data_IF_685289257125
#
_entry.id   IF_685289257125
#
_cell.length_a   1.000
_cell.length_b   1.000
_cell.length_c   1.000
_cell.angle_alpha   90.00
_cell.angle_beta   90.00
_cell.angle_gamma   90.00
#
_symmetry.space_group_name_H-M   'P 1'
#
loop_
_entity.id
_entity.type
_entity.pdbx_description
1 polymer ?
#
# COMPACT_ATOMS: atom_id res chain seq x y z
N UNK A 1 17.03 -14.77 1.05
CA UNK A 1 15.99 -14.56 2.40
C UNK A 1 15.44 -12.99 1.90
N UNK A 2 14.01 -13.08 2.42
CA UNK A 2 12.92 -12.36 1.79
C UNK A 2 13.42 -10.89 2.09
N UNK A 3 13.41 -10.12 1.53
CA UNK A 3 13.79 -8.88 1.70
C UNK A 3 12.55 -7.95 2.28
N UNK A 4 13.08 -7.59 3.86
CA UNK A 4 12.05 -6.67 4.47
C UNK A 4 11.37 -5.89 3.59
N UNK A 5 12.10 -5.14 2.53
CA UNK A 5 11.36 -3.86 1.58
C UNK A 5 10.18 -4.21 0.97
N UNK A 6 9.78 -5.09 1.37
CA UNK A 6 8.04 -5.35 0.24
C UNK A 6 7.01 -5.42 1.60
N UNK A 7 7.17 -5.27 2.74
CA UNK A 7 6.72 -5.12 4.21
C UNK A 7 6.51 -3.73 4.28
N UNK A 8 7.88 -3.18 4.23
CA UNK A 8 8.13 -1.97 4.43
C UNK A 8 7.43 -0.77 3.45
N UNK A 9 7.41 -0.88 2.45
CA UNK A 9 6.12 -0.49 1.19
C UNK A 9 5.26 -0.55 1.60
N UNK A 10 4.72 -1.55 1.87
CA UNK A 10 3.07 -1.86 2.47
C UNK A 10 2.47 -0.99 3.31
N UNK A 11 3.69 -1.36 4.58
CA UNK A 11 3.12 -0.40 5.75
C UNK A 11 3.29 0.89 5.51
N UNK A 12 4.15 1.89 4.86
CA UNK A 12 4.73 2.92 4.45
C UNK A 12 2.97 3.55 3.39
N UNK A 13 2.63 3.01 2.56
CA UNK A 13 1.39 3.15 2.13
C UNK A 13 0.50 2.94 2.89
N UNK A 14 0.10 2.11 4.05
CA UNK A 14 -0.94 2.44 4.95
C UNK A 14 -1.23 3.53 5.61
N UNK A 15 0.25 4.26 6.05
CA UNK A 15 0.38 5.51 6.68
C UNK A 15 -0.35 6.63 5.74
N UNK A 16 0.28 6.44 4.69
CA UNK A 16 0.15 7.45 3.65
C UNK A 16 -1.05 7.76 3.37
N UNK A 17 -1.93 6.54 2.89
CA UNK A 17 -3.45 6.53 2.98
C UNK A 17 -4.41 7.41 4.26
N UNK A 18 -3.50 6.94 5.27
CA UNK A 18 -3.98 7.43 6.79
C UNK A 18 -4.07 8.78 6.87
N UNK A 19 -2.93 9.32 6.65
CA UNK A 19 -2.86 10.72 6.41
C UNK A 19 -3.98 11.61 5.29
N UNK A 20 -4.48 11.10 4.25
CA UNK A 20 -5.28 11.54 3.54
C UNK A 20 -6.70 11.44 4.03
N UNK A 21 -6.75 10.34 4.79
CA UNK A 21 -8.18 10.73 5.74
C UNK A 21 -7.94 11.40 6.47
N UNK A 22 -6.98 11.94 7.36
CA UNK A 22 -6.56 12.74 8.12
C UNK A 22 -6.53 13.84 8.21
N UNK A 23 -5.84 14.38 6.79
CA UNK A 23 -5.42 15.34 6.56
C UNK A 23 -6.74 16.66 6.08
N UNK A 24 -6.82 17.73 6.59
CA UNK A 24 -7.50 18.66 5.87
C UNK A 24 -7.71 19.31 4.20
N UNK A 25 -7.26 18.04 3.80
CA UNK A 25 -7.41 18.11 2.10
C UNK A 25 -9.17 17.88 1.85
N UNK A 26 -9.50 18.71 1.01
CA UNK A 26 -11.02 18.88 1.10
C UNK A 26 -11.58 18.27 0.15
N UNK A 27 -11.36 16.82 0.66
CA UNK A 27 -12.16 15.47 -0.37
C UNK A 27 -13.86 15.45 0.08
N UNK A 28 -14.50 15.01 -0.85
CA UNK A 28 -15.68 14.58 -0.75
C UNK A 28 -15.57 13.24 -0.05
N UNK A 29 -17.21 13.28 0.53
CA UNK A 29 -17.03 12.26 1.48
C UNK A 29 -16.78 10.66 0.96
N UNK A 30 -17.36 10.48 -0.45
CA UNK A 30 -17.19 9.35 -1.12
C UNK A 30 -15.46 8.72 -1.18
N UNK A 31 -15.11 10.01 -1.15
CA UNK A 31 -13.25 9.63 -2.12
C UNK A 31 -12.72 9.10 -0.39
N UNK A 32 -12.90 9.53 0.64
CA UNK A 32 -12.50 9.46 1.85
C UNK A 32 -12.92 7.89 1.91
N UNK A 33 -14.25 7.56 2.04
CA UNK A 33 -14.79 6.12 2.04
C UNK A 33 -13.80 4.97 1.45
N UNK A 34 -13.84 5.22 -0.23
CA UNK A 34 -12.53 4.65 -0.93
C UNK A 34 -10.90 4.31 -0.56
N UNK A 35 -10.67 5.40 -0.06
CA UNK A 35 -9.41 5.54 0.64
C UNK A 35 -9.07 4.95 1.99
N UNK A 36 -10.10 5.30 3.05
CA UNK A 36 -10.40 4.10 3.99
C UNK A 36 -10.33 2.78 3.43
N UNK A 37 -11.36 1.81 2.88
CA UNK A 37 -11.08 1.05 2.05
C UNK A 37 -10.05 0.48 1.55
N UNK A 38 -9.28 0.84 0.66
CA UNK A 38 -7.98 0.51 0.23
C UNK A 38 -6.87 1.08 1.55
N UNK A 39 -6.96 1.20 2.69
CA UNK A 39 -6.02 1.52 3.55
C UNK A 39 -5.97 0.02 4.05
N UNK A 40 -7.29 -0.33 4.18
CA UNK A 40 -7.76 -1.71 5.26
C UNK A 40 -7.34 -2.46 4.47
N UNK A 41 -7.49 -2.42 2.61
CA UNK A 41 -6.92 -3.63 1.54
C UNK A 41 -5.83 -4.28 2.08
N UNK A 42 -4.49 -2.84 2.16
CA UNK A 42 -3.50 -2.81 2.17
C UNK A 42 -2.99 -3.32 3.28
N UNK A 43 -3.72 -2.56 4.55
CA UNK A 43 -2.87 -3.60 5.64
C UNK A 43 -3.46 -5.24 5.90
N UNK A 44 -4.31 -5.72 5.46
CA UNK A 44 -4.37 -6.88 4.94
C UNK A 44 -3.20 -7.44 4.45
N UNK A 45 -2.99 -6.94 3.22
CA UNK A 45 -1.81 -7.08 2.40
C UNK A 45 -0.39 -7.23 3.22
N UNK A 46 -0.48 -6.38 3.77
CA UNK A 46 0.89 -6.27 4.83
C UNK A 46 1.04 -7.75 5.54
N UNK A 47 -0.29 -7.85 6.73
CA UNK A 47 0.30 -9.04 7.16
C UNK A 47 0.32 -10.49 6.56
N UNK A 48 -0.39 -10.65 5.22
CA UNK A 48 0.41 -11.58 4.07
C UNK A 48 1.33 -11.51 3.86
N UNK A 49 1.87 -10.35 3.11
CA UNK A 49 3.60 -10.23 3.34
C UNK A 49 4.18 -10.91 4.62
N UNK A 50 3.86 -10.43 5.68
CA UNK A 50 4.42 -10.80 7.26
C UNK A 50 4.33 -12.39 7.00
N UNK A 51 3.29 -12.97 6.93
CA UNK A 51 3.15 -14.41 7.07
C UNK A 51 3.94 -15.43 5.66
N UNK A 52 4.19 -14.62 4.57
CA UNK A 52 4.76 -15.25 3.24
C UNK A 52 6.05 -15.28 3.60
N UNK A 53 6.59 -13.97 3.73
CA UNK A 53 8.12 -13.81 4.69
C UNK A 53 8.74 -14.98 5.35
N UNK A 54 8.00 -15.90 6.40
CA UNK A 54 8.24 -16.79 6.75
C UNK A 54 8.66 -17.71 6.34
N UNK A 55 7.70 -18.29 5.25
CA UNK A 55 7.77 -19.40 4.58
C UNK A 55 7.91 -19.82 2.97
N UNK A 56 8.52 -18.43 2.55
CA UNK A 56 8.94 -18.28 1.36
C UNK A 56 10.59 -18.87 1.24
N UNK A 57 11.21 -19.39 2.20
CA UNK A 57 12.18 -19.75 2.14
C UNK A 57 12.32 -21.29 2.02
N UNK A 58 10.58 -22.12 1.85
CA UNK A 58 10.80 -23.20 1.96
C UNK A 58 9.63 -23.76 0.50
N UNK A 59 8.78 -22.24 -0.11
CA UNK A 59 8.25 -22.54 -0.80
C UNK A 59 8.51 -21.65 -2.50
N UNK A 60 8.77 -21.80 -2.91
CA UNK A 60 9.15 -21.32 -4.40
C UNK A 60 7.94 -20.06 -5.01
N UNK A 61 6.80 -21.23 -4.74
CA UNK A 61 5.47 -20.37 -5.50
C UNK A 61 5.58 -18.71 -4.46
N UNK A 62 5.65 -18.82 -3.32
CA UNK A 62 5.70 -17.90 -2.80
C UNK A 62 6.58 -16.19 -2.95
N UNK A 63 7.81 -16.90 -3.25
CA UNK A 63 8.85 -15.87 -3.61
C UNK A 63 8.10 -15.21 -5.38
N UNK A 64 7.69 -16.23 -5.70
CA UNK A 64 7.42 -15.58 -7.26
C UNK A 64 5.70 -14.32 -6.95
N UNK A 65 5.05 -15.13 -6.09
CA UNK A 65 4.01 -14.45 -6.01
C UNK A 65 4.40 -12.64 -5.31
N UNK A 66 5.39 -12.83 -4.68
CA UNK A 66 5.79 -11.51 -3.63
C UNK A 66 6.70 -10.68 -4.41
N UNK A 67 7.52 -11.21 -5.70
CA UNK A 67 8.34 -10.62 -6.52
C UNK A 67 7.43 -9.50 -7.26
N UNK A 68 6.23 -10.61 -7.69
CA UNK A 68 4.95 -9.63 -8.27
C UNK A 68 3.83 -8.81 -8.02
N UNK A 69 3.83 -8.87 -6.51
CA UNK A 69 3.29 -8.16 -5.82
C UNK A 69 4.30 -6.82 -5.67
N UNK A 70 5.62 -7.15 -5.58
CA UNK A 70 6.26 -5.49 -5.52
C UNK A 70 6.11 -4.84 -6.44
N UNK A 71 5.89 -5.24 -7.93
CA UNK A 71 5.44 -4.28 -8.44
C UNK A 71 4.44 -3.72 -8.67
N UNK A 72 3.17 -4.20 -8.17
CA UNK A 72 2.04 -3.81 -8.12
C UNK A 72 1.81 -2.34 -6.71
N UNK A 73 2.74 -2.82 -6.06
CA UNK A 73 2.53 -1.93 -4.79
C UNK A 73 3.62 -0.62 -5.50
N UNK A 74 4.39 -0.80 -6.06
CA UNK A 74 5.33 0.59 -6.56
C UNK A 74 4.13 1.12 -7.69
N UNK A 75 3.63 0.43 -8.48
CA UNK A 75 2.53 1.09 -9.62
C UNK A 75 1.70 2.10 -8.51
N UNK A 76 1.61 1.02 -7.53
CA UNK A 76 0.34 1.80 -6.36
C UNK A 76 0.71 3.14 -5.94
N UNK A 77 2.39 3.21 -5.28
CA UNK A 77 2.74 4.33 -4.63
C UNK A 77 2.90 5.58 -5.62
N UNK A 78 3.28 5.06 -6.97
CA UNK A 78 3.32 5.97 -8.08
C UNK A 78 1.98 6.53 -8.40
N UNK A 79 1.11 6.13 -8.32
CA UNK A 79 -0.69 6.65 -8.10
C UNK A 79 -1.06 7.28 -7.44
N UNK A 80 -0.40 6.96 -5.54
CA UNK A 80 -0.98 8.06 -4.79
C UNK A 80 -0.10 8.93 -4.81
N UNK A 81 1.13 9.04 -4.91
CA UNK A 81 1.95 10.27 -5.11
C UNK A 81 1.24 11.35 -6.39
N UNK A 82 0.94 10.65 -7.40
CA UNK A 82 -0.33 11.28 -8.27
C UNK A 82 -0.71 11.63 -7.74
N UNK A 83 -2.31 10.86 -6.63
CA UNK A 83 -3.25 11.71 -6.14
C UNK A 83 -3.23 13.03 -5.49
N UNK A 84 -2.33 12.68 -4.41
CA UNK A 84 -1.23 13.62 -3.86
C UNK A 84 -1.15 14.76 -4.40
N UNK A 85 -0.26 15.00 -5.57
CA UNK A 85 0.21 16.00 -6.43
C UNK A 85 -0.92 16.84 -6.95
N UNK A 86 -2.52 15.38 -7.70
CA UNK A 86 -3.67 16.16 -7.91
C UNK A 86 -4.37 17.24 -6.85
N UNK A 87 -4.63 16.19 -5.80
CA UNK A 87 -5.22 17.27 -4.55
C UNK A 87 -4.56 18.30 -3.99
N UNK A 88 -3.37 18.52 -4.13
CA UNK A 88 -2.49 19.82 -3.66
C UNK A 88 -2.48 20.70 -4.87
N UNK A 89 -2.66 20.59 -5.99
CA UNK A 89 -2.89 21.41 -6.69
C UNK A 89 -4.70 22.21 -7.25
N UNK A 90 -5.30 21.77 -6.05
CA UNK A 90 -6.87 21.54 -6.21
C UNK A 90 -7.27 22.49 -5.15
N UNK A 91 -6.20 22.52 -4.22
CA UNK A 91 -6.07 23.54 -3.23
C UNK A 91 -5.96 24.84 -3.30
#
# INVERSE_FOLDING_TARGET
>A
MAEPILRYIAERLVDKLASFVGDELSLVWEVKDELLKLQKTLAAISAVIADAEQRQSQEQSLRVWLEDLKGVLYDFENALDEFECQALRKQ
#
